data_IF_090489209643
#
_entry.id   IF_090489209643
#
_cell.length_a   1.000
_cell.length_b   1.000
_cell.length_c   1.000
_cell.angle_alpha   90.00
_cell.angle_beta   90.00
_cell.angle_gamma   90.00
#
_symmetry.space_group_name_H-M   'P 1'
#
loop_
_entity.id
_entity.type
_entity.pdbx_description
1 polymer ?
#
# COMPACT_ATOMS: atom_id res chain seq x y z
N UNK A 1 -0.81 -2.51 9.64
CA UNK A 1 -1.32 -3.69 9.51
C UNK A 1 -2.70 -3.52 10.44
N UNK A 2 -3.90 -3.61 9.59
CA UNK A 2 -5.06 -3.84 10.31
C UNK A 2 -5.61 -5.49 10.46
N UNK A 3 -6.23 -5.74 11.54
CA UNK A 3 -6.33 -7.38 11.79
C UNK A 3 -7.79 -7.24 11.95
N UNK A 4 -8.43 -8.14 11.79
CA UNK A 4 -9.75 -8.81 12.68
C UNK A 4 -10.48 -9.69 12.32
N UNK A 5 -10.95 -10.15 13.08
CA UNK A 5 -12.37 -11.34 12.77
C UNK A 5 -13.00 -10.99 11.10
N UNK A 6 -13.49 -12.47 10.66
CA UNK A 6 -14.27 -11.58 9.18
C UNK A 6 -15.19 -10.86 9.57
N UNK A 7 -16.07 -9.70 9.24
CA UNK A 7 -16.99 -9.10 9.49
C UNK A 7 -17.00 -8.00 10.48
N UNK A 8 -15.90 -8.18 10.96
CA UNK A 8 -15.48 -6.49 12.10
C UNK A 8 -15.17 -5.63 11.64
N UNK A 9 -15.90 -5.24 10.31
CA UNK A 9 -15.56 -4.01 9.77
C UNK A 9 -14.28 -3.16 9.26
N UNK A 10 -13.92 -4.15 8.80
CA UNK A 10 -12.28 -3.33 8.39
C UNK A 10 -11.94 -2.64 7.48
N UNK A 11 -12.78 -3.60 6.35
CA UNK A 11 -13.22 -2.28 4.80
C UNK A 11 -13.58 -0.93 5.21
N UNK A 12 -14.44 -0.98 6.06
CA UNK A 12 -15.29 0.22 6.94
C UNK A 12 -14.12 1.16 7.54
N UNK A 13 -13.44 0.57 7.67
CA UNK A 13 -12.22 1.28 8.84
C UNK A 13 -11.56 1.74 7.94
N UNK A 14 -11.05 0.73 6.94
CA UNK A 14 -10.03 1.41 5.76
C UNK A 14 -10.65 2.51 4.90
N UNK A 15 -12.32 3.06 4.67
CA UNK A 15 -12.53 3.65 3.57
C UNK A 15 -12.92 4.78 4.69
N UNK A 16 -12.95 5.23 6.10
CA UNK A 16 -13.16 6.10 6.70
C UNK A 16 -11.79 6.36 6.95
N UNK A 17 -10.66 5.50 7.19
CA UNK A 17 -9.48 6.29 7.01
C UNK A 17 -8.94 6.96 6.09
N UNK A 18 -9.19 6.30 5.00
CA UNK A 18 -8.71 7.22 3.51
C UNK A 18 -9.23 8.47 3.58
N UNK A 19 -10.90 8.33 3.70
CA UNK A 19 -11.64 9.51 3.82
C UNK A 19 -11.06 10.66 4.72
N UNK A 20 -10.96 10.17 5.92
CA UNK A 20 -10.75 11.63 6.86
C UNK A 20 -9.35 12.19 6.65
N UNK A 21 -7.94 11.62 5.74
CA UNK A 21 -7.01 12.17 4.73
C UNK A 21 -6.90 13.75 4.26
N UNK A 22 -6.24 14.31 4.61
CA UNK A 22 -6.92 15.61 3.54
C UNK A 22 -6.08 15.31 2.31
N UNK A 23 -6.87 15.64 1.30
CA UNK A 23 -6.36 15.43 -0.27
C UNK A 23 -5.32 16.62 -0.33
N UNK A 24 -4.98 17.31 -0.23
CA UNK A 24 -4.21 18.51 -0.46
C UNK A 24 -2.46 17.87 0.37
N UNK A 25 -2.65 17.31 1.34
CA UNK A 25 -1.45 16.44 1.75
C UNK A 25 -0.75 14.74 1.33
N UNK A 26 -2.33 14.06 1.13
CA UNK A 26 -2.34 12.95 1.05
C UNK A 26 -2.77 12.33 -0.07
N UNK A 27 -2.40 11.17 -1.02
CA UNK A 27 -2.42 10.43 -2.39
C UNK A 27 -3.04 9.34 -1.90
N UNK A 28 -3.98 9.22 -2.08
CA UNK A 28 -4.60 7.49 -1.42
C UNK A 28 -4.69 6.61 -2.67
N UNK A 29 -4.11 5.55 -2.30
CA UNK A 29 -4.36 4.65 -3.82
C UNK A 29 -5.51 3.72 -2.86
N UNK A 30 -6.55 3.27 -2.91
CA UNK A 30 -7.53 2.48 -2.05
C UNK A 30 -7.71 1.00 -3.73
N UNK A 31 -7.12 -0.05 -2.86
CA UNK A 31 -7.39 -1.03 -3.69
C UNK A 31 -7.36 -2.54 -3.10
N UNK A 32 -8.55 -3.01 -3.53
CA UNK A 32 -9.30 -4.08 -2.74
C UNK A 32 -8.99 -5.50 -4.22
N UNK A 33 -8.07 -6.44 -3.64
CA UNK A 33 -7.57 -7.18 -4.78
C UNK A 33 -8.10 -8.91 -4.08
N UNK A 34 -8.74 -8.86 -5.01
CA UNK A 34 -9.19 -10.50 -4.47
C UNK A 34 -8.33 -11.88 -5.24
N UNK A 35 -7.71 -11.50 -6.35
CA UNK A 35 -7.03 -12.46 -7.05
C UNK A 35 -6.37 -11.65 -7.92
N UNK A 36 -5.09 -12.18 -8.35
CA UNK A 36 -4.40 -11.67 -9.33
C UNK A 36 -2.90 -11.45 -9.49
N UNK A 37 -2.05 -11.25 -10.46
CA UNK A 37 -0.77 -11.13 -10.98
C UNK A 37 -0.38 -10.31 -10.44
N UNK A 38 0.97 -9.88 -10.06
CA UNK A 38 2.07 -8.44 -9.73
C UNK A 38 1.59 -7.60 -10.56
N UNK A 39 1.29 -7.94 -12.18
CA UNK A 39 0.82 -6.78 -13.40
C UNK A 39 -0.47 -6.57 -12.69
N UNK A 40 -1.24 -7.33 -12.39
CA UNK A 40 -2.59 -6.35 -12.54
C UNK A 40 -2.46 -5.58 -10.92
N UNK A 41 -1.90 -6.11 -10.09
CA UNK A 41 -1.76 -5.17 -9.10
C UNK A 41 -0.97 -3.85 -9.41
N UNK A 42 -0.17 -4.07 -10.12
CA UNK A 42 0.30 -2.64 -10.61
C UNK A 42 -0.55 -1.84 -11.08
N UNK A 43 -1.09 -2.07 -12.10
CA UNK A 43 -2.05 -1.57 -13.11
C UNK A 43 -3.35 -0.92 -11.96
N UNK A 44 -3.52 -1.75 -11.05
CA UNK A 44 -5.10 -1.43 -10.67
C UNK A 44 -4.28 -0.26 -9.57
N UNK A 45 -3.02 -0.03 -8.87
CA UNK A 45 -2.39 1.10 -8.37
C UNK A 45 -2.08 1.97 -9.42
N UNK A 46 -1.67 1.72 -10.38
CA UNK A 46 -1.39 3.13 -11.68
C UNK A 46 -2.59 3.60 -11.59
N UNK A 47 -4.32 2.83 -12.26
CA UNK A 47 -5.16 3.32 -12.16
C UNK A 47 -5.37 4.70 -10.70
N UNK A 48 -5.36 3.96 -10.05
CA UNK A 48 -5.94 4.80 -8.76
C UNK A 48 -4.63 5.97 -8.45
N UNK A 49 -3.88 6.08 -9.06
CA UNK A 49 -2.72 7.28 -9.22
C UNK A 49 -3.51 7.86 -10.29
N UNK A 50 -4.32 7.81 -11.17
CA UNK A 50 -4.43 8.71 -12.40
C UNK A 50 -3.54 7.99 -13.68
N UNK A 51 -2.60 7.02 -13.31
CA UNK A 51 -1.39 6.64 -14.44
C UNK A 51 -2.51 5.85 -15.84
N UNK A 52 -1.44 6.03 -16.98
CA UNK A 52 -1.89 4.53 -17.42
C UNK A 52 -1.70 3.48 -17.50
N UNK A 53 -2.59 2.21 -17.52
CA UNK A 53 -1.90 0.66 -17.41
C UNK A 53 -0.73 0.43 -18.35
N UNK A 54 0.27 0.36 -17.73
CA UNK A 54 1.45 -0.44 -18.09
C UNK A 54 1.08 -1.64 -18.96
N UNK A 55 2.13 -2.20 -19.83
CA UNK A 55 1.68 -3.85 -20.33
C UNK A 55 2.64 -4.69 -19.87
N UNK A 56 3.83 -4.38 -19.28
CA UNK A 56 4.45 -5.45 -18.59
C UNK A 56 4.73 -4.82 -17.19
N UNK A 57 5.14 -6.08 -16.44
CA UNK A 57 5.67 -5.60 -14.53
C UNK A 57 6.90 -4.42 -14.88
N UNK A 58 7.83 -4.82 -15.64
CA UNK A 58 8.64 -3.65 -15.30
C UNK A 58 8.72 -2.38 -15.43
N UNK A 59 8.13 -2.04 -17.03
CA UNK A 59 7.12 -0.60 -17.44
C UNK A 59 6.24 -0.11 -15.83
N UNK A 60 5.77 -1.00 -15.58
CA UNK A 60 4.75 -0.27 -14.52
C UNK A 60 5.22 -0.46 -13.41
N UNK A 61 6.19 -0.68 -12.89
CA UNK A 61 7.14 -0.78 -11.66
C UNK A 61 7.96 0.68 -11.74
N UNK A 62 8.31 0.85 -12.67
CA UNK A 62 9.08 2.55 -13.08
C UNK A 62 8.00 2.87 -12.91
N UNK A 63 6.99 3.05 -13.87
CA UNK A 63 5.77 4.60 -14.00
C UNK A 63 5.34 4.64 -12.56
N UNK A 64 5.27 3.76 -11.61
CA UNK A 64 4.86 3.82 -10.62
C UNK A 64 5.70 4.39 -9.27
N UNK A 65 6.40 4.00 -9.38
CA UNK A 65 7.95 4.68 -8.91
C UNK A 65 7.96 6.12 -9.09
N UNK A 66 8.03 6.59 -10.42
CA UNK A 66 8.33 7.66 -10.44
C UNK A 66 7.06 8.54 -9.90
N UNK A 67 5.92 8.17 -10.40
CA UNK A 67 4.27 8.67 -9.86
C UNK A 67 4.67 9.04 -8.29
N UNK A 68 5.53 8.02 -7.39
CA UNK A 68 5.37 8.17 -5.95
C UNK A 68 6.35 8.85 -5.54
N UNK A 69 7.63 9.27 -6.59
CA UNK A 69 8.84 10.09 -6.36
C UNK A 69 8.13 11.49 -6.41
N UNK A 70 7.25 11.49 -7.93
CA UNK A 70 6.98 12.97 -8.29
C UNK A 70 6.18 13.12 -7.01
N UNK A 71 5.16 12.82 -6.45
CA UNK A 71 3.79 13.18 -5.41
C UNK A 71 4.43 13.84 -4.34
N UNK A 72 5.93 12.92 -3.53
CA UNK A 72 6.39 13.25 -2.49
C UNK A 72 7.27 14.57 -2.75
N UNK A 73 8.23 14.78 -4.20
CA UNK A 73 8.63 15.94 -4.44
C UNK A 73 8.14 17.30 -5.04
N UNK A 74 7.22 17.17 -5.92
CA UNK A 74 6.43 18.51 -6.55
C UNK A 74 5.46 18.75 -5.82
N UNK A 75 4.59 17.47 -5.62
CA UNK A 75 3.00 17.84 -5.42
C UNK A 75 2.95 17.91 -3.54
N UNK A 76 4.18 17.26 -3.10
CA UNK A 76 4.53 17.59 -1.49
C UNK A 76 2.95 16.80 -0.89
N UNK A 77 2.71 15.68 -1.38
CA UNK A 77 1.70 14.75 -1.19
C UNK A 77 2.15 13.35 -0.47
N UNK A 78 1.63 13.07 0.22
CA UNK A 78 1.96 11.11 0.95
C UNK A 78 1.46 10.15 0.72
N UNK A 79 1.98 9.78 -0.61
CA UNK A 79 1.31 8.63 -1.22
C UNK A 79 0.58 7.33 0.17
N UNK A 80 -0.63 6.93 0.15
CA UNK A 80 -0.65 6.19 1.15
C UNK A 80 -1.60 5.14 0.16
N UNK A 81 -0.78 3.96 0.10
CA UNK A 81 -1.44 2.90 -0.69
C UNK A 81 -2.18 1.69 0.16
N UNK A 82 -3.67 1.78 0.54
CA UNK A 82 -4.44 1.03 0.86
C UNK A 82 -4.73 -0.68 0.09
N UNK A 83 -4.60 -1.51 1.09
CA UNK A 83 -4.85 -3.15 0.14
C UNK A 83 -5.82 -3.55 1.19
N UNK A 84 -7.00 -3.64 0.90
CA UNK A 84 -7.51 -4.36 1.77
C UNK A 84 -7.87 -5.96 0.72
N UNK A 85 -8.16 -6.89 1.78
CA UNK A 85 -8.53 -8.34 1.67
C UNK A 85 -6.72 -8.70 1.67
N UNK A 86 -5.88 -8.40 2.13
CA UNK A 86 -4.47 -8.24 1.63
C UNK A 86 -3.77 -10.28 1.58
N UNK A 87 -4.53 -10.69 2.77
CA UNK A 87 -4.42 -11.77 3.04
C UNK A 87 -4.75 -13.08 1.39
N UNK A 88 -5.63 -12.41 0.94
CA UNK A 88 -5.43 -13.25 -0.41
C UNK A 88 -3.99 -13.35 -1.64
N UNK A 89 -3.46 -12.04 -0.91
CA UNK A 89 -2.34 -11.79 -1.84
C UNK A 89 -1.37 -12.80 -1.94
N UNK A 90 -0.90 -13.04 -2.92
CA UNK A 90 0.37 -14.00 -3.32
C UNK A 90 1.49 -13.43 -2.94
N UNK A 91 2.67 -14.70 -2.45
CA UNK A 91 4.06 -14.00 -2.17
C UNK A 91 4.69 -13.19 -3.00
N UNK A 92 4.61 -13.39 -4.05
CA UNK A 92 5.51 -12.51 -5.09
C UNK A 92 4.90 -11.30 -4.88
N UNK A 93 3.40 -10.92 -5.08
CA UNK A 93 2.63 -9.83 -4.86
C UNK A 93 3.31 -8.72 -3.38
N UNK A 94 3.01 -9.44 -2.80
CA UNK A 94 3.79 -8.91 -0.99
C UNK A 94 5.11 -8.85 -1.20
N UNK A 95 5.85 -9.44 -2.10
CA UNK A 95 7.80 -9.19 -2.36
C UNK A 95 7.89 -7.47 -2.78
N UNK A 96 6.62 -7.52 -4.01
CA UNK A 96 6.66 -6.25 -4.94
C UNK A 96 6.18 -5.60 -4.20
N UNK A 97 5.40 -5.31 -3.59
CA UNK A 97 4.57 -4.46 -3.01
C UNK A 97 5.88 -3.65 -1.91
N UNK A 98 6.65 -4.62 -1.42
CA UNK A 98 7.62 -4.35 -0.46
C UNK A 98 8.87 -3.80 -0.93
N UNK A 99 8.87 -3.95 -2.84
CA UNK A 99 10.14 -3.51 -3.10
C UNK A 99 9.52 -2.16 -3.58
N UNK A 100 8.53 -1.82 -4.02
CA UNK A 100 8.12 -0.24 -4.37
C UNK A 100 7.69 0.52 -3.02
N UNK A 101 7.82 0.04 -1.49
CA UNK A 101 7.57 0.51 -0.50
C UNK A 101 8.93 0.48 -0.04
N UNK A 102 9.84 0.21 -0.07
CA UNK A 102 11.07 -0.15 0.24
C UNK A 102 12.14 1.06 -0.28
N UNK A 103 12.23 1.53 -1.94
CA UNK A 103 12.81 1.99 -2.58
C UNK A 103 12.94 3.24 -2.23
N UNK A 104 12.70 4.00 -0.87
CA UNK A 104 13.10 5.39 -1.08
C UNK A 104 13.18 5.37 0.48
N UNK A 105 13.53 4.56 1.43
CA UNK A 105 14.52 4.66 3.16
C UNK A 105 15.58 5.89 3.43
N UNK A 106 15.99 6.19 2.13
CA UNK A 106 16.89 7.07 1.92
C UNK A 106 16.32 8.69 1.88
N UNK A 107 15.30 8.77 1.46
CA UNK A 107 14.96 9.81 1.47
C UNK A 107 13.66 10.16 2.47
N UNK A 108 13.49 11.30 3.41
CA UNK A 108 12.78 11.32 4.36
C UNK A 108 11.58 10.82 3.78
N UNK A 109 10.58 10.08 5.10
CA UNK A 109 9.32 10.01 4.09
C UNK A 109 8.17 9.87 3.44
N UNK A 110 8.51 8.74 2.08
CA UNK A 110 7.90 9.15 1.26
C UNK A 110 6.61 8.70 0.74
N UNK A 111 6.53 7.20 1.84
CA UNK A 111 4.65 6.53 1.80
C UNK A 111 4.48 6.24 2.86
N UNK A 112 3.05 5.58 2.37
CA UNK A 112 2.34 4.77 3.63
C UNK A 112 1.74 3.40 3.22
N UNK A 113 2.21 2.08 3.76
CA UNK A 113 1.41 1.26 3.44
C UNK A 113 0.57 0.44 4.76
N UNK A 114 -0.82 0.32 4.28
CA UNK A 114 -1.86 0.02 4.97
C UNK A 114 -2.39 -1.37 4.22
N UNK A 115 -1.99 -2.52 5.23
CA UNK A 115 -2.54 -3.89 4.81
C UNK A 115 -3.52 -4.25 5.88
N UNK A 116 -4.84 -4.38 5.07
CA UNK A 116 -6.02 -4.83 6.06
C UNK A 116 -6.40 -6.28 5.29
N UNK A 117 -6.60 -7.07 6.34
CA UNK A 117 -7.31 -8.74 5.83
C UNK A 117 -7.55 -9.36 7.32
N UNK A 118 -8.02 -10.57 7.31
CA UNK A 118 -8.43 -11.35 8.42
C UNK A 118 -7.63 -11.66 9.49
N UNK A 119 -7.19 -12.04 10.50
CA UNK A 119 -6.46 -12.30 11.55
C UNK A 119 -6.31 -14.29 11.10
N UNK A 120 -5.26 -14.35 10.81
CA UNK A 120 -5.16 -15.75 10.78
C UNK A 120 -4.81 -16.80 12.06
N UNK A 121 -5.59 -17.83 12.56
CA UNK A 121 -4.37 -18.18 13.57
C UNK A 121 -3.05 -18.98 13.51
N UNK A 122 -2.83 -18.97 12.26
CA UNK A 122 -1.73 -20.28 12.11
C UNK A 122 -0.61 -19.28 11.91
N UNK A 123 -0.32 -18.00 11.66
CA UNK A 123 0.68 -17.10 11.39
C UNK A 123 1.37 -16.60 12.66
N UNK A 124 1.01 -16.87 14.20
CA UNK A 124 1.50 -16.39 15.17
C UNK A 124 2.73 -16.85 15.51
N UNK A 125 3.76 -17.70 15.08
CA UNK A 125 4.54 -18.51 15.06
C UNK A 125 6.24 -18.17 14.27
N UNK A 126 5.12 -17.74 13.04
CA UNK A 126 6.42 -17.62 11.86
C UNK A 126 6.31 -15.83 11.93
N UNK A 127 5.78 -15.04 12.54
CA UNK A 127 5.55 -13.85 12.25
C UNK A 127 6.70 -13.34 13.06
N UNK A 128 7.60 -13.42 13.90
CA UNK A 128 8.68 -12.67 14.93
C UNK A 128 9.71 -13.01 13.95
N UNK A 129 10.03 -13.27 13.20
CA UNK A 129 11.01 -13.64 12.35
C UNK A 129 10.62 -12.15 11.14
N UNK A 130 9.84 -11.73 10.48
CA UNK A 130 9.57 -11.26 9.39
C UNK A 130 9.35 -9.95 9.46
N UNK A 131 9.05 -9.60 10.34
CA UNK A 131 8.06 -8.25 11.20
C UNK A 131 9.19 -6.97 10.94
N UNK A 132 9.51 -6.80 9.39
CA UNK A 132 10.41 -5.35 9.30
C UNK A 132 9.55 -4.40 8.32
N UNK A 133 7.80 -5.08 8.90
CA UNK A 133 7.01 -4.15 8.19
C UNK A 133 6.48 -3.50 9.60
N UNK A 134 7.08 -1.84 9.94
CA UNK A 134 6.33 -1.57 11.16
C UNK A 134 5.35 -0.76 10.45
N UNK A 135 4.08 -0.42 10.95
CA UNK A 135 3.75 0.76 10.35
C UNK A 135 3.85 1.78 11.14
N UNK A 136 4.62 2.52 10.34
CA UNK A 136 5.55 4.01 11.04
C UNK A 136 4.23 5.07 10.70
N UNK A 137 3.05 5.20 11.08
CA UNK A 137 2.18 6.78 11.54
C UNK A 137 3.14 7.61 11.61
N UNK A 138 3.66 8.55 10.68
CA UNK A 138 4.50 9.66 10.87
C UNK A 138 3.30 10.57 11.39
N UNK A 139 3.77 10.97 13.08
CA UNK A 139 2.84 12.59 13.05
C UNK A 139 3.21 13.64 12.39
N UNK A 140 2.56 14.61 11.61
CA UNK A 140 3.04 15.69 10.96
C UNK A 140 4.23 16.85 12.33
N UNK A 141 5.18 16.96 11.82
CA UNK A 141 5.74 17.91 13.28
C UNK A 141 5.11 19.11 12.92
N UNK A 142 4.94 19.55 14.32
CA UNK A 142 4.01 21.34 14.51
C UNK A 142 4.75 22.26 14.02
#
# INVERSE_FOLDING_TARGET
MLTGEVGCGKTTACRQFAASLHPGLFRVAYVSLTTGSVLDMYQTLAWELGLQPERSRASAYRALREEIARLASEARQLPVLIIDEAHNLRNDVLEDLRLLTSFQMDAERCQCLLLAGPSCPRDSAKRHERSGLTSTVARPAS
#
